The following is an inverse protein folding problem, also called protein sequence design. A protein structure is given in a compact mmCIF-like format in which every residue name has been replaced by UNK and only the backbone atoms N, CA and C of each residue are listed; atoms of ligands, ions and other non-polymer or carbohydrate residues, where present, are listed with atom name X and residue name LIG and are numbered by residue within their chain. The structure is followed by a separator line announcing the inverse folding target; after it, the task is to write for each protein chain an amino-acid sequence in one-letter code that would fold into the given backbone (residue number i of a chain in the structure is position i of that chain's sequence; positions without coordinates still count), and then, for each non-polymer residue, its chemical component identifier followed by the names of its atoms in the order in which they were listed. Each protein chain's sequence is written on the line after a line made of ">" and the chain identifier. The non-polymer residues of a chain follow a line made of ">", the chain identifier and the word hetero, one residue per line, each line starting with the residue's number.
data_IF_265237542624
#
_entry.id   IF_265237542624
#
_cell.length_a   1.000
_cell.length_b   1.000
_cell.length_c   1.000
_cell.angle_alpha   90.00
_cell.angle_beta   90.00
_cell.angle_gamma   90.00
#
_symmetry.space_group_name_H-M   'P 1'
#
loop_
_entity.id
_entity.type
_entity.pdbx_description
1 polymer ?
#
# COMPACT_ATOMS: atom_id res chain seq x y z
N UNK A 1 -12.12 12.41 -28.45
CA UNK A 1 -11.46 11.10 -28.21
C UNK A 1 -11.05 12.36 -26.72
N UNK A 2 -11.51 11.59 -25.54
CA UNK A 2 -10.50 12.45 -24.03
C UNK A 2 -9.77 11.99 -23.88
N UNK A 3 -8.79 12.67 -23.08
CA UNK A 3 -7.77 12.30 -22.52
C UNK A 3 -7.63 11.41 -21.46
N UNK A 4 -8.87 11.02 -21.27
CA UNK A 4 -8.94 9.68 -20.40
C UNK A 4 -8.91 8.48 -21.31
N UNK A 5 -9.31 8.71 -22.26
CA UNK A 5 -9.10 7.24 -23.57
C UNK A 5 -7.25 7.11 -23.37
N UNK A 6 -6.84 8.12 -24.23
CA UNK A 6 -5.41 8.15 -24.00
C UNK A 6 -4.59 7.20 -23.29
N UNK A 7 -4.70 7.69 -21.96
CA UNK A 7 -4.47 6.89 -20.78
C UNK A 7 -4.59 5.51 -20.60
N UNK A 8 -5.30 4.42 -21.36
CA UNK A 8 -5.92 3.33 -21.22
C UNK A 8 -4.86 2.22 -22.18
N UNK A 9 -4.44 3.08 -23.21
CA UNK A 9 -3.36 2.09 -23.47
C UNK A 9 -2.22 2.70 -22.84
N UNK A 10 -1.27 1.09 -22.01
CA UNK A 10 -1.63 0.16 -22.06
C UNK A 10 -0.76 -0.26 -20.55
N UNK A 11 -1.34 -0.24 -19.61
CA UNK A 11 -0.57 -0.61 -18.47
C UNK A 11 -0.62 -2.34 -18.20
N UNK A 12 -1.38 -2.96 -19.09
CA UNK A 12 -1.75 -4.54 -19.39
C UNK A 12 -0.40 -4.54 -19.96
N UNK A 13 0.18 -3.89 -21.12
CA UNK A 13 1.26 -4.52 -21.88
C UNK A 13 2.77 -4.02 -21.19
N UNK A 14 2.88 -2.66 -20.22
CA UNK A 14 3.69 -2.53 -19.29
C UNK A 14 4.06 -3.39 -18.41
N UNK A 15 3.09 -4.04 -17.89
CA UNK A 15 3.10 -5.11 -16.65
C UNK A 15 3.57 -6.22 -17.11
N UNK A 16 3.00 -6.49 -18.84
CA UNK A 16 3.72 -7.90 -19.09
C UNK A 16 4.85 -7.54 -19.87
N UNK A 17 5.60 -6.86 -19.85
CA UNK A 17 6.85 -6.26 -20.26
C UNK A 17 7.69 -6.11 -19.12
N UNK A 18 7.52 -5.81 -18.17
CA UNK A 18 8.03 -5.24 -17.23
C UNK A 18 8.53 -6.27 -16.08
N UNK A 19 7.07 -6.34 -15.46
CA UNK A 19 6.70 -7.42 -14.50
C UNK A 19 7.00 -8.76 -14.65
N UNK A 20 7.71 -9.25 -13.51
CA UNK A 20 7.65 -11.40 -13.44
C UNK A 20 5.58 -11.50 -13.07
N UNK A 21 5.62 -12.49 -14.22
CA UNK A 21 4.43 -12.60 -14.41
C UNK A 21 4.30 -13.91 -13.43
N UNK A 22 4.50 -13.95 -11.89
CA UNK A 22 4.96 -15.26 -11.09
C UNK A 22 3.17 -15.54 -10.66
N UNK A 23 2.31 -14.20 -10.60
CA UNK A 23 0.56 -14.62 -10.42
C UNK A 23 -0.03 -14.08 -11.33
N UNK A 24 0.12 -14.77 -12.43
CA UNK A 24 -0.49 -13.97 -13.58
C UNK A 24 -0.35 -12.79 -14.00
N UNK A 25 -1.33 -12.04 -14.63
CA UNK A 25 -1.48 -10.75 -15.54
C UNK A 25 -2.22 -10.08 -14.27
N UNK A 26 -2.07 -8.95 -14.22
CA UNK A 26 -2.57 -7.99 -12.75
C UNK A 26 -4.35 -7.28 -13.47
N UNK A 27 -5.33 -7.97 -12.54
CA UNK A 27 -6.68 -7.88 -12.48
C UNK A 27 -6.96 -6.21 -12.56
N UNK A 28 -6.38 -5.33 -12.32
CA UNK A 28 -6.52 -3.86 -12.06
C UNK A 28 -5.34 -2.92 -12.03
N UNK A 29 -5.44 -2.01 -12.74
CA UNK A 29 -4.30 -1.17 -12.41
C UNK A 29 -5.29 -0.21 -11.34
N UNK A 30 -4.96 -0.40 -10.27
CA UNK A 30 -5.49 0.72 -8.94
C UNK A 30 -4.57 1.78 -8.95
N UNK A 31 -5.12 2.84 -8.25
CA UNK A 31 -4.41 4.31 -8.44
C UNK A 31 -4.50 4.77 -7.16
N UNK A 32 -5.78 4.68 -6.62
CA UNK A 32 -5.62 5.47 -5.21
C UNK A 32 -6.57 4.03 -4.00
N UNK A 33 -6.29 4.54 -3.10
CA UNK A 33 -7.03 3.85 -2.12
C UNK A 33 -6.96 4.99 -0.73
N UNK A 34 -8.30 4.50 -0.01
CA UNK A 34 -8.77 5.29 1.10
C UNK A 34 -10.09 4.16 1.98
N UNK A 35 -9.35 4.68 3.20
CA UNK A 35 -10.41 3.30 4.38
C UNK A 35 -10.34 1.70 3.42
N UNK A 36 -11.70 1.56 3.30
CA UNK A 36 -12.19 0.61 2.94
C UNK A 36 -12.18 0.54 1.25
N UNK A 37 -11.83 1.51 0.79
CA UNK A 37 -12.06 1.63 -0.79
C UNK A 37 -10.79 1.82 -1.89
N UNK A 38 -10.64 1.43 -2.77
CA UNK A 38 -9.91 1.62 -3.70
C UNK A 38 -10.36 2.25 -4.96
N UNK A 39 -9.82 3.05 -6.09
CA UNK A 39 -10.09 3.08 -6.86
C UNK A 39 -8.78 2.87 -8.52
N UNK A 40 -9.96 2.38 -9.38
CA UNK A 40 -9.30 1.71 -10.91
C UNK A 40 -8.65 2.99 -11.34
N UNK A 41 -7.77 3.09 -12.58
CA UNK A 41 -7.32 3.66 -13.54
C UNK A 41 -8.75 4.55 -14.18
N UNK A 42 -9.81 3.83 -14.77
CA UNK A 42 -11.28 4.75 -14.88
C UNK A 42 -11.82 5.28 -13.71
N UNK A 43 -11.21 5.68 -12.74
CA UNK A 43 -12.09 6.20 -11.33
C UNK A 43 -13.37 5.41 -10.76
N UNK A 44 -13.22 4.00 -11.27
CA UNK A 44 -14.18 3.49 -10.52
C UNK A 44 -13.62 3.56 -9.22
N UNK A 45 -14.48 3.66 -7.97
CA UNK A 45 -14.35 3.51 -6.96
C UNK A 45 -15.39 1.53 -6.52
N UNK A 46 -14.27 1.01 -5.81
CA UNK A 46 -14.57 -0.72 -5.74
C UNK A 46 -14.69 -0.57 -3.65
N UNK A 47 -15.67 -1.35 -3.48
CA UNK A 47 -15.43 -1.69 -2.06
C UNK A 47 -14.18 -3.01 -1.98
N UNK A 48 -13.23 -3.01 -1.69
CA UNK A 48 -12.05 -3.69 -1.00
C UNK A 48 -11.96 -5.01 -0.18
N UNK A 49 -12.85 -6.06 -0.72
CA UNK A 49 -13.32 -7.32 0.16
C UNK A 49 -11.95 -8.14 -0.25
N UNK A 50 -10.69 -7.79 -0.42
CA UNK A 50 -9.53 -8.42 -0.41
C UNK A 50 -8.30 -8.04 0.67
N UNK A 51 -8.82 -6.83 0.87
CA UNK A 51 -7.67 -6.06 1.46
C UNK A 51 -6.25 -6.53 1.11
N UNK A 52 -5.73 -6.79 0.57
CA UNK A 52 -4.50 -6.86 0.35
C UNK A 52 -4.20 -8.63 0.95
N UNK A 53 -4.95 -9.25 0.67
CA UNK A 53 -5.18 -10.54 1.60
C UNK A 53 -4.93 -10.71 3.23
N UNK A 54 -6.01 -9.65 3.70
CA UNK A 54 -5.97 -9.05 5.37
C UNK A 54 -5.31 -8.85 5.49
N UNK A 55 -3.74 -7.89 5.06
CA UNK A 55 -2.92 -7.18 5.20
C UNK A 55 -3.47 -5.10 6.00
N UNK A 56 -4.33 -5.03 4.62
CA UNK A 56 -4.88 -3.59 4.92
C UNK A 56 -5.79 -3.37 6.00
N UNK A 57 -5.60 -3.85 7.10
CA UNK A 57 -6.55 -4.07 8.61
C UNK A 57 -7.28 -2.36 9.14
N UNK A 58 -6.24 -1.68 8.78
CA UNK A 58 -6.95 -0.15 9.15
C UNK A 58 -7.40 0.58 7.91
N UNK A 59 -7.63 -0.10 7.15
CA UNK A 59 -7.96 -0.14 5.66
C UNK A 59 -6.55 0.97 4.99
N UNK A 60 -6.99 1.37 3.76
CA UNK A 60 -5.56 2.34 2.81
C UNK A 60 -5.63 3.14 3.25
N UNK A 61 -4.21 3.72 3.05
CA UNK A 61 -4.17 5.56 3.54
C UNK A 61 -4.30 6.17 5.05
N UNK A 62 -4.92 4.95 5.54
CA UNK A 62 -5.52 5.16 7.42
C UNK A 62 -4.10 6.79 7.39
N UNK A 63 -4.90 7.49 8.42
CA UNK A 63 -4.20 8.84 8.11
C UNK A 63 -3.51 8.63 9.46
N UNK A 64 -3.48 7.45 10.46
CA UNK A 64 -2.55 7.25 11.90
C UNK A 64 -1.29 7.03 11.17
N UNK A 65 -1.55 5.79 10.58
CA UNK A 65 -0.19 5.01 10.03
C UNK A 65 0.43 5.90 8.77
N UNK A 66 -0.38 6.54 8.51
CA UNK A 66 0.20 7.77 7.34
C UNK A 66 1.72 8.97 8.59
N UNK A 67 0.70 9.32 9.33
CA UNK A 67 1.50 10.09 9.97
C UNK A 67 2.51 9.28 10.98
N UNK A 68 2.45 8.16 11.34
CA UNK A 68 3.36 7.36 12.20
C UNK A 68 4.59 7.17 11.32
N UNK A 69 4.56 6.88 10.17
CA UNK A 69 5.30 6.10 9.49
C UNK A 69 6.24 7.89 8.92
N UNK A 70 5.48 8.50 8.45
CA UNK A 70 6.43 9.49 8.08
C UNK A 70 7.06 10.13 8.87
N UNK A 71 6.48 10.41 9.85
CA UNK A 71 7.62 10.77 11.19
C UNK A 71 8.59 10.10 11.98
N UNK A 72 8.37 8.93 11.59
CA UNK A 72 9.50 8.07 12.21
C UNK A 72 10.65 7.66 10.59
N UNK A 73 10.19 8.22 9.55
CA UNK A 73 11.11 7.80 8.43
C UNK A 73 11.87 9.22 8.33
N UNK A 74 11.46 9.99 9.18
CA UNK A 74 12.00 11.69 8.87
C UNK A 74 13.07 11.84 9.94
N UNK A 75 12.88 10.77 11.20
CA UNK A 75 13.54 10.23 12.46
C UNK A 75 14.48 9.60 11.91
N UNK A 76 14.21 8.46 11.49
CA UNK A 76 15.31 6.89 11.76
C UNK A 76 14.15 6.19 11.06
N UNK A 77 14.84 5.66 10.16
CA UNK A 77 14.56 4.59 8.90
C UNK A 77 14.78 3.18 9.23
N UNK A 78 16.26 2.74 9.21
CA UNK A 78 16.62 1.58 9.64
C UNK A 78 17.96 1.82 10.23
N UNK A 79 17.93 0.85 11.15
CA UNK A 79 19.27 0.47 12.01
C UNK A 79 19.39 -0.72 11.59
N UNK A 80 20.54 -1.75 12.30
CA UNK A 80 20.63 -3.04 12.08
C UNK A 80 20.63 -3.51 13.54
N UNK A 81 19.96 -4.61 13.85
CA UNK A 81 19.96 -5.36 15.33
C UNK A 81 20.81 -5.38 16.09
N UNK A 82 21.90 -4.56 15.83
CA UNK A 82 23.12 -4.41 16.52
C UNK A 82 22.64 -3.46 17.79
N UNK A 83 21.59 -2.23 17.03
CA UNK A 83 20.96 -1.24 17.82
C UNK A 83 19.96 -1.15 18.49
N UNK A 84 19.23 -0.72 19.48
CA UNK A 84 18.41 -0.90 19.93
C UNK A 84 17.49 0.47 19.27
N UNK A 85 16.12 0.88 19.59
CA UNK A 85 15.00 1.67 18.98
C UNK A 85 14.11 2.42 20.33
N UNK A 86 13.65 3.45 20.51
CA UNK A 86 12.69 3.53 21.60
C UNK A 86 11.07 2.87 21.03
N UNK A 87 11.24 3.17 19.62
CA UNK A 87 9.39 2.52 19.38
C UNK A 87 9.44 0.91 19.16
N UNK A 88 11.03 0.08 18.88
CA UNK A 88 10.91 -1.29 19.11
C UNK A 88 11.15 -1.39 20.34
N UNK A 89 11.44 -0.88 21.41
CA UNK A 89 11.22 -1.01 22.93
C UNK A 89 9.78 -1.29 23.31
N UNK A 90 9.17 0.43 23.32
CA UNK A 90 7.81 0.47 23.62
C UNK A 90 7.11 -0.80 23.06
N UNK A 91 6.83 -0.87 21.93
CA UNK A 91 6.09 -1.92 21.26
C UNK A 91 6.41 -3.56 21.58
N UNK A 92 7.89 -3.67 22.31
CA UNK A 92 7.38 -5.18 22.76
C UNK A 92 7.20 -5.20 24.04
N UNK A 93 7.16 -3.98 24.87
CA UNK A 93 6.45 -3.97 26.03
C UNK A 93 5.37 -4.15 26.10
N UNK A 94 4.41 -3.31 24.92
CA UNK A 94 3.12 -3.10 24.39
C UNK A 94 2.50 -4.54 24.39
N UNK A 95 3.24 -5.12 23.32
CA UNK A 95 2.52 -6.65 23.10
C UNK A 95 2.92 -8.11 24.27
N UNK A 96 3.49 -7.82 24.97
CA UNK A 96 3.85 -8.67 26.41
C UNK A 96 2.66 -8.87 27.22
N UNK A 97 1.61 -7.45 27.46
CA UNK A 97 0.80 -7.00 28.22
C UNK A 97 -0.62 -7.37 27.38
N UNK A 98 -0.74 -7.93 25.99
CA UNK A 98 -1.98 -8.13 25.29
C UNK A 98 -1.98 -9.67 25.53
#
# INVERSE_FOLDING_TARGET
>A
MSDADAQTEIWQEAAGRDLVRNSGDRLALLTRGEGAYVWDAAGTRLLDFLAGIAVDALGHAHPVFVDAVTRQAQTLAHVSNYFATPPQLELAALLKRL
#
